data_IF_049502257342
#
_entry.id   IF_049502257342
#
_cell.length_a   1.000
_cell.length_b   1.000
_cell.length_c   1.000
_cell.angle_alpha   90.00
_cell.angle_beta   90.00
_cell.angle_gamma   90.00
#
_symmetry.space_group_name_H-M   'P 1'
#
loop_
_entity.id
_entity.type
_entity.pdbx_description
1 polymer ?
#
# COMPACT_ATOMS: atom_id res chain seq x y z
N UNK A 1 -2.38 18.72 1.09
CA UNK A 1 -2.78 17.45 0.90
C UNK A 1 -1.89 16.81 -0.36
N UNK A 2 -1.50 15.63 0.03
CA UNK A 2 -0.11 15.55 -0.70
C UNK A 2 -0.69 14.85 -1.90
N UNK A 3 -0.22 14.72 -3.24
CA UNK A 3 -0.69 14.38 -4.29
C UNK A 3 -0.38 12.69 -4.97
N UNK A 4 -1.40 11.55 -4.58
CA UNK A 4 -0.80 10.80 -4.97
C UNK A 4 -0.06 10.35 -6.39
N UNK A 5 0.85 9.47 -6.34
CA UNK A 5 1.73 8.77 -7.63
C UNK A 5 0.53 9.00 -8.45
N UNK A 6 1.22 9.08 -9.99
CA UNK A 6 -0.03 8.29 -11.22
C UNK A 6 0.12 7.03 -11.58
N UNK A 7 -0.10 6.46 -10.33
CA UNK A 7 -0.34 4.46 -10.87
C UNK A 7 -1.58 4.02 -10.25
N UNK A 8 -2.00 2.86 -10.72
CA UNK A 8 -2.92 2.25 -9.76
C UNK A 8 -2.36 1.54 -8.03
N UNK A 9 -3.46 1.63 -7.28
CA UNK A 9 -3.98 1.42 -5.93
C UNK A 9 -3.60 0.29 -5.49
N UNK A 10 -3.30 -0.50 -6.28
CA UNK A 10 -2.87 -1.87 -6.47
C UNK A 10 -1.57 -2.19 -6.60
N UNK A 11 -0.83 -1.05 -7.11
CA UNK A 11 0.74 -1.42 -7.58
C UNK A 11 1.81 -0.58 -6.37
N UNK A 12 2.00 -1.14 -5.55
CA UNK A 12 2.96 -0.70 -4.91
C UNK A 12 4.31 -0.13 -5.55
N UNK A 13 5.34 0.93 -4.67
CA UNK A 13 6.12 1.40 -5.03
C UNK A 13 7.41 0.70 -5.19
N UNK A 14 8.34 0.30 -5.89
CA UNK A 14 9.49 -0.43 -5.49
C UNK A 14 10.26 0.05 -4.68
N UNK A 15 10.16 0.94 -3.71
CA UNK A 15 10.74 1.19 -2.41
C UNK A 15 10.20 1.07 -1.14
N UNK A 16 8.57 0.90 -1.66
CA UNK A 16 7.65 0.07 -0.33
C UNK A 16 7.83 -1.55 -0.39
N UNK A 17 7.73 -2.16 -1.54
CA UNK A 17 7.86 -3.15 -2.20
C UNK A 17 8.59 -3.67 -3.48
N UNK A 18 10.12 -4.25 -3.38
CA UNK A 18 10.90 -4.68 -4.04
C UNK A 18 10.22 -5.48 -5.24
N UNK A 19 10.86 -5.25 -6.44
CA UNK A 19 10.18 -6.28 -7.18
C UNK A 19 10.41 -7.87 -6.87
N UNK A 20 11.97 -8.26 -6.76
CA UNK A 20 11.66 -9.46 -5.62
C UNK A 20 11.79 -9.91 -5.11
N UNK A 21 10.78 -8.96 -4.01
CA UNK A 21 10.10 -9.13 -2.40
C UNK A 21 9.72 -10.82 -2.45
N UNK A 22 10.15 -11.85 -1.90
CA UNK A 22 10.09 -13.15 -1.78
C UNK A 22 8.26 -13.40 -1.33
N UNK A 23 7.94 -12.87 -0.36
CA UNK A 23 6.31 -12.50 -0.16
C UNK A 23 5.45 -11.56 -1.39
N UNK A 24 6.01 -11.45 -2.22
CA UNK A 24 4.98 -10.03 -3.43
C UNK A 24 4.01 -10.41 -3.61
N UNK A 25 3.67 -11.43 -3.94
CA UNK A 25 2.49 -12.03 -4.49
C UNK A 25 1.55 -12.06 -3.32
N UNK A 26 2.13 -12.50 -2.17
CA UNK A 26 1.07 -12.81 -1.11
C UNK A 26 0.78 -11.56 -0.34
N UNK A 27 1.26 -10.36 -0.96
CA UNK A 27 1.58 -8.84 -0.28
C UNK A 27 0.76 -7.80 -1.43
N UNK A 28 0.55 -8.44 -2.47
CA UNK A 28 -0.46 -8.45 -3.51
C UNK A 28 -1.46 -8.54 -3.37
N UNK A 29 -2.05 -9.88 -3.25
CA UNK A 29 -2.78 -10.45 -2.58
C UNK A 29 -3.87 -10.00 -1.62
N UNK A 30 -3.51 -10.17 -0.57
CA UNK A 30 -3.97 -9.83 0.60
C UNK A 30 -4.03 -8.04 0.25
N UNK A 31 -3.46 -7.02 0.11
CA UNK A 31 -3.67 -6.00 -0.45
C UNK A 31 -4.96 -5.90 -1.37
N UNK A 32 -4.68 -6.23 -2.42
CA UNK A 32 -6.16 -6.66 -2.76
C UNK A 32 -7.51 -6.65 -2.77
N UNK A 33 -7.04 -7.80 -2.31
CA UNK A 33 -8.70 -8.31 -1.02
C UNK A 33 -9.29 -7.33 -0.28
N UNK A 34 -8.30 -6.67 0.55
CA UNK A 34 -8.70 -5.52 1.74
C UNK A 34 -9.08 -4.14 0.71
N UNK A 35 -8.15 -3.81 -0.43
CA UNK A 35 -9.40 -2.91 -1.34
C UNK A 35 -10.81 -3.39 -2.24
N UNK A 36 -10.89 -4.44 -2.25
CA UNK A 36 -12.23 -4.95 -2.62
C UNK A 36 -13.10 -4.82 -1.79
N UNK A 37 -12.44 -5.55 -0.35
CA UNK A 37 -13.42 -5.60 0.37
C UNK A 37 -13.81 -3.78 1.33
N UNK A 38 -12.90 -2.99 0.78
CA UNK A 38 -13.56 -1.43 1.35
C UNK A 38 -12.58 -1.67 2.40
N UNK A 39 -11.93 -2.33 3.02
CA UNK A 39 -11.36 -2.03 4.27
C UNK A 39 -9.81 -1.12 4.33
N UNK A 40 -9.57 -0.49 5.44
CA UNK A 40 -8.48 0.36 5.72
C UNK A 40 -7.69 0.27 5.52
N UNK A 41 -7.15 -1.46 5.85
CA UNK A 41 -5.71 -1.77 5.92
C UNK A 41 -6.12 -3.72 6.25
N UNK A 42 -4.76 -4.46 5.66
CA UNK A 42 -4.31 -5.57 5.92
C UNK A 42 -3.27 -6.20 6.58
N UNK A 43 -3.27 -7.47 7.13
CA UNK A 43 -2.13 -7.68 7.71
C UNK A 43 -0.86 -8.25 6.81
N UNK A 44 0.37 -7.60 7.39
CA UNK A 44 1.56 -7.79 6.12
C UNK A 44 1.80 -9.38 6.17
N UNK A 45 1.75 -9.91 5.45
CA UNK A 45 1.86 -11.27 5.45
C UNK A 45 3.63 -11.49 5.63
N UNK A 46 4.08 -10.79 5.90
CA UNK A 46 5.77 -11.12 5.94
C UNK A 46 6.10 -11.00 7.57
N UNK A 47 5.69 -9.44 8.41
CA UNK A 47 5.53 -8.84 9.45
C UNK A 47 4.82 -9.27 10.20
N UNK A 48 3.66 -9.83 9.64
CA UNK A 48 2.37 -9.80 10.69
C UNK A 48 1.78 -7.97 11.26
N UNK A 49 2.53 -7.51 10.55
CA UNK A 49 1.93 -5.66 10.98
C UNK A 49 0.86 -5.46 10.25
N UNK A 50 -0.58 -4.79 10.83
CA UNK A 50 -1.16 -3.85 10.16
C UNK A 50 -1.02 -3.23 9.52
N UNK A 51 -1.29 -3.03 8.23
CA UNK A 51 -0.51 -2.16 7.48
C UNK A 51 -2.04 -1.92 6.47
N UNK A 52 -2.04 -0.33 5.82
CA UNK A 52 -3.28 0.13 5.48
C UNK A 52 -2.90 0.28 3.86
N UNK A 53 -4.03 0.29 3.30
CA UNK A 53 -4.70 0.15 1.78
C UNK A 53 -4.60 1.38 1.46
N UNK A 54 -3.06 1.40 -0.05
CA UNK A 54 -3.90 2.73 -0.56
C UNK A 54 -4.91 3.42 -1.01
N UNK A 55 -6.47 2.51 -1.12
CA UNK A 55 -7.28 3.14 -0.89
C UNK A 55 -7.86 3.96 -0.06
N UNK A 56 -7.77 3.55 1.28
CA UNK A 56 -7.99 4.03 2.83
C UNK A 56 -6.60 5.63 2.96
N UNK A 57 -5.41 5.59 2.39
CA UNK A 57 -4.27 6.38 2.30
C UNK A 57 -4.97 7.62 1.14
N UNK A 58 -5.72 7.04 -0.12
CA UNK A 58 -5.95 8.11 -0.73
C UNK A 58 -7.35 8.77 -0.25
N UNK A 59 -8.00 8.58 -0.27
CA UNK A 59 -9.16 9.01 0.41
C UNK A 59 -8.65 9.57 2.07
N UNK A 60 -7.80 10.20 3.04
CA UNK A 60 -7.15 10.25 3.33
C UNK A 60 -6.46 11.50 3.38
N UNK A 61 -6.21 11.45 1.92
CA UNK A 61 -5.01 12.92 1.38
C UNK A 61 -3.68 12.89 1.77
N UNK A 62 -3.15 12.03 2.60
CA UNK A 62 -1.70 12.60 2.72
C UNK A 62 -0.77 11.06 3.84
N UNK A 63 0.12 10.23 3.73
CA UNK A 63 1.10 9.76 3.88
C UNK A 63 0.74 9.54 5.66
N UNK A 64 0.60 8.25 5.66
CA UNK A 64 0.63 7.89 7.03
C UNK A 64 1.79 7.98 7.98
N UNK A 65 3.37 8.04 7.40
CA UNK A 65 4.48 7.97 7.95
C UNK A 65 5.04 6.57 8.59
N UNK A 66 4.08 5.42 8.43
CA UNK A 66 4.35 3.98 9.10
C UNK A 66 4.75 3.69 7.65
N UNK A 67 5.40 3.68 6.35
CA UNK A 67 6.07 2.94 5.51
C UNK A 67 5.09 1.37 5.21
N UNK A 68 3.92 1.76 5.00
CA UNK A 68 2.90 1.09 4.63
C UNK A 68 3.30 0.59 3.02
N UNK A 69 3.32 -0.20 2.61
CA UNK A 69 3.52 -1.51 0.95
C UNK A 69 3.09 -0.80 -0.07
N UNK A 70 1.73 -0.43 0.36
CA UNK A 70 1.22 0.25 -1.08
C UNK A 70 1.04 1.61 -0.96
N UNK A 71 1.60 2.38 0.10
CA UNK A 71 1.41 4.21 0.04
C UNK A 71 1.49 4.86 -1.31
N UNK A 72 0.49 5.56 -1.81
CA UNK A 72 0.45 6.54 -3.11
C UNK A 72 1.16 7.32 -2.90
N UNK A 73 1.85 7.97 -1.59
CA UNK A 73 2.89 9.19 -1.26
C UNK A 73 3.85 9.21 -1.80
N UNK A 74 4.60 7.90 -1.94
CA UNK A 74 5.93 7.78 -2.29
C UNK A 74 6.05 8.44 -3.46
N UNK A 75 7.06 9.05 -3.58
CA UNK A 75 7.27 9.98 -4.86
C UNK A 75 6.55 10.93 -5.20
N UNK A 76 5.60 11.13 -4.17
CA UNK A 76 4.72 12.75 -4.09
C UNK A 76 6.14 13.61 -4.28
N UNK A 77 6.09 14.82 -5.39
CA UNK A 77 6.94 16.35 -5.60
C UNK A 77 6.12 17.09 -3.83
#
# INVERSE_FOLDING_TARGET
MDEPAPRPLTEPHPSRLAPGHPRRTEILAAHAAALEAGQAGYPDPQTGLFVLTAGFLAKRGTCCGRGCRHCPYVDGV
#
